data_IF_907650120383
#
_entry.id   IF_907650120383
#
_cell.length_a   1.000
_cell.length_b   1.000
_cell.length_c   1.000
_cell.angle_alpha   90.00
_cell.angle_beta   90.00
_cell.angle_gamma   90.00
#
_symmetry.space_group_name_H-M   'P 1'
#
loop_
_entity.id
_entity.type
_entity.pdbx_description
1 polymer ?
#
# COMPACT_ATOMS: atom_id res chain seq x y z
N UNK A 1 -25.42 -33.25 26.06
CA UNK A 1 -25.44 -32.03 25.73
C UNK A 1 -23.68 -31.72 25.28
N UNK A 2 -23.66 -31.54 23.67
CA UNK A 2 -22.25 -31.31 23.37
C UNK A 2 -22.46 -29.47 22.59
N UNK A 3 -21.31 -29.16 23.92
CA UNK A 3 -21.08 -27.55 23.01
C UNK A 3 -20.29 -27.45 21.90
N UNK A 4 -21.19 -27.44 20.90
CA UNK A 4 -20.14 -27.16 19.62
C UNK A 4 -19.63 -25.59 19.42
N UNK A 5 -17.69 -26.09 19.90
CA UNK A 5 -16.94 -25.08 20.03
C UNK A 5 -16.98 -24.16 18.44
N UNK A 6 -17.53 -22.93 18.59
CA UNK A 6 -17.56 -22.38 17.24
C UNK A 6 -15.74 -22.57 17.00
N UNK A 7 -15.07 -22.79 15.89
CA UNK A 7 -13.48 -22.44 15.43
C UNK A 7 -13.67 -21.30 15.01
N UNK A 8 -13.24 -20.28 15.79
CA UNK A 8 -12.96 -18.65 15.10
C UNK A 8 -12.02 -19.25 13.99
N UNK A 9 -11.91 -18.93 12.70
CA UNK A 9 -10.88 -19.10 11.89
C UNK A 9 -9.75 -17.73 11.91
N UNK A 10 -8.90 -18.49 12.21
CA UNK A 10 -7.59 -17.65 12.70
C UNK A 10 -7.40 -17.25 11.44
N UNK A 11 -7.60 -15.93 11.30
CA UNK A 11 -7.27 -15.06 10.04
C UNK A 11 -5.67 -14.87 10.28
N UNK A 12 -5.19 -15.63 9.18
CA UNK A 12 -3.69 -15.30 9.27
C UNK A 12 -3.48 -14.44 8.72
N UNK A 13 -2.37 -12.99 9.27
CA UNK A 13 -2.40 -11.80 8.99
C UNK A 13 -1.35 -11.81 7.65
N UNK A 14 -1.66 -10.80 6.39
CA UNK A 14 -0.76 -11.27 5.46
C UNK A 14 0.62 -10.17 5.73
N UNK A 15 0.40 -9.50 6.92
CA UNK A 15 1.63 -8.37 6.97
C UNK A 15 1.73 -8.61 8.43
N UNK A 16 2.96 -9.38 9.29
CA UNK A 16 3.41 -8.89 10.75
C UNK A 16 3.94 -8.06 11.11
N UNK A 17 4.04 -7.41 11.72
CA UNK A 17 5.70 -6.66 12.20
C UNK A 17 5.65 -6.74 14.41
N UNK A 18 6.13 -7.41 14.83
CA UNK A 18 6.90 -6.80 15.99
C UNK A 18 7.78 -6.51 16.53
N UNK A 19 7.61 -5.57 17.18
CA UNK A 19 8.72 -4.92 18.54
C UNK A 19 9.94 -4.26 17.15
N UNK A 20 9.36 -3.67 16.43
CA UNK A 20 10.09 -2.86 14.87
C UNK A 20 11.10 -1.76 15.84
N UNK A 21 12.39 -1.84 15.47
CA UNK A 21 12.38 -0.45 16.28
C UNK A 21 14.37 -0.15 15.07
N UNK A 22 13.90 1.05 14.72
CA UNK A 22 14.94 1.97 13.64
C UNK A 22 15.38 3.17 14.04
N UNK A 23 16.87 3.32 13.79
CA UNK A 23 17.34 4.36 13.80
C UNK A 23 17.77 5.19 12.83
N UNK A 24 18.07 6.22 11.95
CA UNK A 24 19.10 6.74 10.68
C UNK A 24 20.12 6.98 11.29
N UNK A 25 21.24 6.47 10.56
CA UNK A 25 22.65 7.11 10.80
C UNK A 25 22.87 7.86 11.50
N UNK A 26 23.37 8.14 12.71
CA UNK A 26 23.56 9.79 13.69
C UNK A 26 22.34 10.29 14.10
N UNK A 27 21.11 9.90 13.72
CA UNK A 27 19.88 10.49 13.84
C UNK A 27 19.27 9.99 15.31
N UNK A 28 18.26 10.38 15.17
CA UNK A 28 17.27 10.01 16.57
C UNK A 28 16.52 8.55 16.17
N UNK A 29 16.28 7.67 17.37
CA UNK A 29 14.99 6.58 17.09
C UNK A 29 13.78 7.34 16.06
N UNK A 30 13.75 6.64 15.30
CA UNK A 30 12.47 6.52 14.22
C UNK A 30 11.44 5.86 14.57
N UNK A 31 11.92 4.90 14.83
CA UNK A 31 10.34 3.95 15.32
C UNK A 31 10.86 3.28 16.70
N UNK A 32 9.42 2.60 17.44
CA UNK A 32 10.03 2.42 18.85
C UNK A 32 9.19 1.27 19.30
N UNK A 33 9.78 -0.01 18.80
CA UNK A 33 8.85 -1.20 19.43
C UNK A 33 7.47 -1.47 18.46
N UNK A 34 7.66 -0.70 17.01
CA UNK A 34 6.21 -0.67 16.55
C UNK A 34 5.94 -2.23 16.12
N UNK A 35 4.77 -2.36 16.30
CA UNK A 35 3.94 -3.39 16.28
C UNK A 35 2.83 -3.72 15.94
N UNK A 36 2.71 -4.27 14.60
CA UNK A 36 0.92 -4.20 14.02
C UNK A 36 1.15 -5.57 13.19
N UNK A 37 -0.49 -6.04 12.97
CA UNK A 37 -0.67 -7.30 12.09
C UNK A 37 -1.46 -6.83 10.81
N UNK A 38 -1.83 -6.50 9.86
CA UNK A 38 -2.96 -6.86 8.58
C UNK A 38 -3.30 -7.68 8.39
N UNK A 39 -4.43 -7.95 8.39
CA UNK A 39 -5.54 -9.00 7.74
C UNK A 39 -5.42 -9.82 6.73
N UNK A 40 -4.96 -10.83 5.96
CA UNK A 40 -5.20 -10.89 4.48
C UNK A 40 -6.09 -10.41 4.02
N UNK A 41 -6.46 -10.22 2.67
CA UNK A 41 -7.85 -9.78 2.27
C UNK A 41 -8.20 -8.31 2.15
N UNK A 42 -7.46 -7.99 3.35
CA UNK A 42 -7.78 -6.49 3.76
C UNK A 42 -7.59 -5.18 3.51
N UNK A 43 -8.28 -3.96 3.55
CA UNK A 43 -7.29 -2.76 3.05
C UNK A 43 -7.18 -2.09 4.25
N UNK A 44 -5.96 -1.84 4.85
CA UNK A 44 -5.95 -1.00 6.18
C UNK A 44 -4.67 0.45 6.13
N UNK A 45 -5.59 1.59 6.47
CA UNK A 45 -4.61 2.17 6.58
C UNK A 45 -3.56 2.76 7.92
N UNK A 46 -2.67 3.54 7.52
CA UNK A 46 -1.19 3.91 8.32
C UNK A 46 -1.62 5.95 8.84
N UNK A 47 -2.13 6.00 9.52
CA UNK A 47 -1.88 7.55 10.08
C UNK A 47 -1.08 7.74 10.33
N UNK A 48 -0.87 9.17 10.98
CA UNK A 48 0.20 9.42 12.07
C UNK A 48 0.57 11.12 11.46
N UNK A 49 1.12 11.83 12.16
CA UNK A 49 1.49 12.92 11.74
C UNK A 49 3.14 13.07 10.85
N UNK A 50 3.29 14.15 10.08
CA UNK A 50 4.65 14.29 9.16
C UNK A 50 5.60 14.19 10.52
N UNK A 51 6.76 13.06 10.04
CA UNK A 51 7.77 12.50 10.76
C UNK A 51 7.40 11.57 11.78
N UNK A 52 6.12 10.80 11.76
CA UNK A 52 6.14 9.90 13.00
C UNK A 52 6.53 8.79 12.67
N UNK A 53 7.12 7.98 11.10
CA UNK A 53 7.90 7.16 10.50
C UNK A 53 7.19 6.21 10.10
N UNK A 54 6.05 6.52 9.27
CA UNK A 54 4.89 6.03 8.59
C UNK A 54 5.93 5.33 7.35
N UNK A 55 6.63 6.30 6.86
CA UNK A 55 7.42 6.05 5.48
C UNK A 55 8.45 5.14 5.49
N UNK A 56 8.82 5.30 6.58
CA UNK A 56 9.88 4.73 7.43
C UNK A 56 9.83 3.14 7.87
N UNK A 57 8.43 2.96 8.18
CA UNK A 57 8.44 1.23 8.58
C UNK A 57 7.82 1.16 7.17
N UNK A 58 6.89 1.34 5.83
CA UNK A 58 6.83 0.78 4.85
C UNK A 58 7.86 0.49 3.97
N UNK A 59 9.23 1.58 4.36
CA UNK A 59 10.52 1.07 3.63
C UNK A 59 11.37 -0.25 4.27
N UNK A 60 10.86 -0.10 5.24
CA UNK A 60 11.25 -1.38 5.79
C UNK A 60 10.49 -2.56 5.86
N UNK A 61 9.12 -2.52 5.69
CA UNK A 61 8.07 -3.48 4.99
C UNK A 61 8.71 -3.94 3.53
N UNK A 62 9.42 -2.92 2.72
CA UNK A 62 9.41 -3.12 1.88
C UNK A 62 10.99 -3.60 1.13
N UNK A 63 11.63 -3.98 2.27
CA UNK A 63 13.49 -4.25 2.37
C UNK A 63 14.01 -3.30 1.89
N UNK A 64 13.88 -1.85 1.42
CA UNK A 64 14.64 -0.87 1.35
C UNK A 64 15.44 -0.50 2.36
N UNK A 65 15.18 -0.95 3.33
CA UNK A 65 15.98 -0.49 4.42
C UNK A 65 16.11 -2.31 5.61
N UNK A 66 16.86 -2.26 6.37
CA UNK A 66 17.21 -3.09 7.50
C UNK A 66 16.84 -2.65 8.88
N UNK A 67 16.00 -2.92 9.33
CA UNK A 67 15.83 -3.02 10.75
C UNK A 67 17.08 -3.37 12.13
N UNK A 68 16.76 -2.40 12.89
CA UNK A 68 17.90 -2.77 13.85
C UNK A 68 17.66 -3.61 14.95
N UNK A 69 15.87 -4.04 15.04
CA UNK A 69 15.77 -4.85 15.35
C UNK A 69 14.17 -5.42 15.28
N UNK A 70 13.33 -6.42 15.75
CA UNK A 70 12.32 -6.86 15.78
C UNK A 70 11.84 -7.66 14.90
N UNK A 71 10.85 -8.10 14.19
CA UNK A 71 10.54 -8.91 13.32
C UNK A 71 9.52 -8.08 12.36
N UNK A 72 9.84 -8.90 10.83
CA UNK A 72 8.95 -8.44 9.73
C UNK A 72 8.68 -9.74 9.33
N UNK A 73 7.44 -10.07 9.14
CA UNK A 73 6.75 -11.27 8.49
C UNK A 73 6.01 -10.48 6.96
N UNK A 74 5.97 -11.34 5.89
CA UNK A 74 4.60 -10.81 4.61
C UNK A 74 4.41 -11.93 4.02
N UNK A 75 3.30 -11.82 4.02
CA UNK A 75 2.80 -13.69 3.19
C UNK A 75 2.74 -13.07 2.40
N UNK A 76 3.17 -13.64 0.85
CA UNK A 76 3.59 -13.78 -0.46
C UNK A 76 4.23 -12.50 -1.23
N UNK A 77 3.72 -12.65 -2.82
CA UNK A 77 4.43 -11.41 -3.31
C UNK A 77 4.15 -9.99 -2.68
N UNK A 78 5.21 -9.43 -2.97
CA UNK A 78 4.96 -7.45 -2.23
C UNK A 78 5.35 -7.05 -3.53
N UNK A 79 4.15 -5.48 -3.57
CA UNK A 79 3.92 -4.49 -4.88
C UNK A 79 4.06 -3.32 -3.71
N UNK A 80 5.07 -2.48 -4.08
CA UNK A 80 5.52 -1.07 -3.21
C UNK A 80 4.93 0.00 -4.45
N UNK A 81 3.90 1.01 -3.84
CA UNK A 81 4.18 2.19 -4.77
C UNK A 81 4.26 3.56 -3.89
N UNK A 82 5.46 4.42 -4.62
CA UNK A 82 5.75 5.42 -4.40
C UNK A 82 4.86 6.90 -4.26
N UNK A 83 5.12 7.22 -3.40
CA UNK A 83 4.22 8.74 -3.63
C UNK A 83 4.38 9.85 -4.69
N UNK A 84 5.81 9.52 -4.84
CA UNK A 84 5.96 10.22 -6.34
C UNK A 84 6.23 8.98 -7.77
N UNK A 85 5.09 8.99 -8.63
CA UNK A 85 5.46 8.01 -9.27
C UNK A 85 6.26 8.38 -10.39
N UNK A 86 6.80 9.21 -10.72
CA UNK A 86 8.08 10.09 -11.85
C UNK A 86 9.14 9.23 -10.93
N UNK A 87 9.19 8.83 -9.81
CA UNK A 87 10.37 7.89 -9.21
C UNK A 87 10.27 6.52 -9.28
N UNK A 88 9.76 6.01 -9.76
CA UNK A 88 8.59 4.68 -9.88
C UNK A 88 8.93 4.34 -11.55
N UNK A 89 8.28 4.83 -12.18
CA UNK A 89 8.00 4.80 -13.82
C UNK A 89 9.66 5.48 -14.71
N UNK A 90 9.93 4.31 -15.35
CA UNK A 90 11.41 4.48 -15.83
C UNK A 90 11.23 4.32 -17.52
N UNK A 91 10.34 3.37 -17.88
CA UNK A 91 10.41 3.44 -19.27
C UNK A 91 9.11 4.46 -20.11
N UNK A 92 10.16 4.36 -21.57
CA UNK A 92 8.89 5.36 -22.00
C UNK A 92 7.84 5.49 -22.50
N UNK A 93 7.10 4.53 -22.60
CA UNK A 93 5.71 3.98 -22.66
C UNK A 93 5.14 3.44 -21.46
N UNK A 94 3.79 3.43 -21.23
CA UNK A 94 3.00 2.62 -20.35
C UNK A 94 2.68 1.03 -20.36
N UNK A 95 2.74 0.60 -21.40
CA UNK A 95 3.32 -0.97 -21.37
C UNK A 95 4.29 -1.12 -21.66
N UNK A 96 5.52 -0.56 -22.07
CA UNK A 96 6.49 -0.62 -21.59
C UNK A 96 7.23 -0.83 -20.19
N UNK A 97 6.60 -0.04 -19.32
CA UNK A 97 6.79 0.22 -18.17
C UNK A 97 6.61 -1.40 -17.40
N UNK A 98 4.96 -0.89 -17.09
CA UNK A 98 4.44 -2.53 -16.99
C UNK A 98 5.03 -3.44 -17.45
N UNK A 99 5.52 -4.04 -18.56
CA UNK A 99 6.17 -5.10 -18.80
C UNK A 99 7.80 -5.13 -18.31
N UNK A 100 8.36 -3.96 -17.92
CA UNK A 100 9.81 -4.10 -17.18
C UNK A 100 9.89 -4.69 -15.51
N UNK A 101 8.46 -4.66 -14.86
CA UNK A 101 8.74 -5.23 -13.85
C UNK A 101 8.18 -6.75 -13.73
N UNK A 102 8.43 -7.15 -15.30
CA UNK A 102 8.39 -8.89 -15.75
C UNK A 102 9.95 -9.59 -16.31
N UNK A 103 10.69 -8.49 -16.34
CA UNK A 103 11.75 -8.76 -17.20
C UNK A 103 12.24 -9.94 -15.98
N UNK A 104 12.55 -9.86 -14.75
CA UNK A 104 13.11 -11.22 -14.77
C UNK A 104 12.09 -12.29 -14.10
N UNK A 105 11.22 -12.51 -14.53
CA UNK A 105 10.17 -13.35 -14.97
C UNK A 105 10.17 -14.29 -16.51
N UNK A 106 10.24 -15.63 -16.32
CA UNK A 106 10.89 -16.48 -17.00
C UNK A 106 9.46 -16.62 -18.16
N UNK A 107 8.89 -15.32 -18.53
CA UNK A 107 7.84 -15.23 -19.35
C UNK A 107 8.16 -15.54 -21.12
N UNK A 108 7.01 -15.81 -21.73
CA UNK A 108 7.06 -15.32 -23.09
C UNK A 108 6.69 -14.51 -23.46
N UNK A 109 6.65 -14.31 -24.48
CA UNK A 109 6.20 -12.50 -25.06
C UNK A 109 4.66 -12.52 -24.76
N UNK A 110 4.05 -13.55 -25.29
CA UNK A 110 2.69 -13.48 -25.05
C UNK A 110 1.89 -13.90 -23.78
N UNK A 111 2.93 -14.17 -22.91
CA UNK A 111 2.11 -14.28 -21.57
C UNK A 111 3.02 -13.07 -20.83
N UNK A 112 3.93 -12.19 -21.31
CA UNK A 112 3.89 -10.83 -21.01
C UNK A 112 3.04 -9.65 -21.19
N UNK A 113 2.28 -10.13 -22.49
CA UNK A 113 1.62 -9.00 -23.08
C UNK A 113 0.06 -8.98 -22.19
N UNK A 114 -0.54 -10.57 -22.29
CA UNK A 114 -1.20 -10.78 -21.56
C UNK A 114 -1.67 -10.24 -20.06
N UNK A 115 -0.22 -10.37 -19.55
CA UNK A 115 -0.18 -9.70 -17.96
C UNK A 115 -0.32 -8.37 -17.71
N UNK A 116 0.25 -7.81 -18.75
CA UNK A 116 0.40 -6.07 -18.93
C UNK A 116 -1.01 -5.52 -19.61
N UNK A 117 -1.67 -6.52 -20.44
CA UNK A 117 -3.45 -5.93 -21.16
C UNK A 117 -4.04 -6.59 -19.59
N UNK A 118 -4.06 -7.35 -18.71
CA UNK A 118 -4.86 -7.63 -17.67
C UNK A 118 -4.97 -6.33 -16.75
N UNK A 119 -3.43 -6.47 -16.22
CA UNK A 119 -2.98 -5.17 -15.06
C UNK A 119 -3.37 -4.07 -15.67
N UNK A 120 -3.31 -3.69 -16.86
CA UNK A 120 -3.91 -1.84 -16.84
C UNK A 120 -5.59 -2.04 -17.54
N UNK A 121 -5.98 -2.89 -17.58
CA UNK A 121 -7.35 -3.22 -17.50
C UNK A 121 -7.90 -2.77 -16.16
N UNK A 122 -7.49 -3.52 -15.06
CA UNK A 122 -7.34 -3.56 -13.68
C UNK A 122 -7.92 -2.28 -13.30
N UNK A 123 -6.85 -1.38 -13.66
CA UNK A 123 -6.88 -0.17 -13.61
C UNK A 123 -7.52 1.14 -14.16
N UNK A 124 -8.21 0.65 -15.05
CA UNK A 124 -9.04 1.47 -16.61
C UNK A 124 -7.73 2.61 -17.37
N UNK A 125 -6.79 1.81 -17.93
CA UNK A 125 -6.03 2.76 -18.63
C UNK A 125 -5.12 1.50 -19.74
N UNK A 126 -5.93 0.52 -20.04
CA UNK A 126 -5.55 -0.23 -21.47
C UNK A 126 -5.52 0.81 -22.30
N UNK A 127 -6.79 1.15 -22.60
CA UNK A 127 -6.42 2.37 -24.34
C UNK A 127 -5.10 3.12 -24.21
N UNK A 128 -4.31 3.19 -23.35
CA UNK A 128 -3.29 4.14 -22.83
C UNK A 128 -2.10 3.47 -22.85
N UNK A 129 -2.14 2.05 -23.86
CA UNK A 129 -0.85 1.16 -23.21
C UNK A 129 0.15 1.65 -23.57
N UNK A 130 -0.32 2.19 -25.49
CA UNK A 130 1.09 2.66 -25.98
C UNK A 130 1.40 4.39 -26.02
N UNK A 131 1.16 4.70 -25.13
CA UNK A 131 0.90 6.60 -24.52
C UNK A 131 2.39 6.53 -23.74
N UNK A 132 2.88 7.64 -24.12
CA UNK A 132 4.28 8.30 -23.58
C UNK A 132 3.60 8.05 -22.37
N UNK A 133 4.78 8.28 -21.54
CA UNK A 133 4.79 8.40 -19.78
C UNK A 133 4.64 9.89 -19.63
N UNK A 134 5.52 11.00 -20.31
CA UNK A 134 5.73 12.00 -19.71
C UNK A 134 3.99 12.93 -20.31
N UNK A 135 3.30 11.93 -21.21
CA UNK A 135 1.56 12.96 -21.54
C UNK A 135 0.37 12.18 -20.49
N UNK A 136 1.22 12.14 -19.44
CA UNK A 136 -0.16 11.25 -18.56
C UNK A 136 -0.20 12.36 -17.44
N UNK A 137 -1.39 12.38 -16.92
CA UNK A 137 -1.57 12.96 -15.66
C UNK A 137 -1.20 12.05 -14.23
N UNK A 138 -0.77 13.58 -13.36
CA UNK A 138 -0.49 12.45 -11.57
C UNK A 138 -1.22 11.29 -11.57
N UNK A 139 -2.43 11.66 -11.99
CA UNK A 139 -3.29 10.10 -11.53
C UNK A 139 -3.13 8.55 -11.96
N UNK A 140 -2.99 9.46 -13.68
CA UNK A 140 -2.62 8.35 -14.26
C UNK A 140 -1.72 6.87 -14.31
N UNK A 141 -0.44 8.53 -14.09
CA UNK A 141 0.94 7.78 -13.28
C UNK A 141 1.09 6.88 -12.21
N UNK A 142 -0.16 7.17 -11.39
CA UNK A 142 0.07 6.67 -10.34
C UNK A 142 -0.80 5.01 -10.44
N UNK A 143 -1.76 5.03 -11.05
CA UNK A 143 -2.60 3.89 -11.57
C UNK A 143 -1.72 2.98 -12.39
N UNK A 144 -0.80 3.56 -13.37
CA UNK A 144 0.05 3.02 -13.74
C UNK A 144 1.26 2.07 -12.69
N UNK A 145 1.79 2.93 -11.53
CA UNK A 145 2.54 2.17 -11.01
C UNK A 145 1.76 1.25 -9.88
N UNK A 146 0.77 1.15 -9.83
CA UNK A 146 0.08 0.17 -9.06
C UNK A 146 -0.46 -0.95 -9.84
N UNK A 147 -0.47 -0.52 -11.49
CA UNK A 147 -0.87 -1.58 -12.40
C UNK A 147 0.89 -2.60 -12.36
N UNK A 148 1.97 -2.23 -12.36
CA UNK A 148 3.51 -2.98 -12.73
C UNK A 148 2.98 -3.44 -11.27
N UNK A 149 2.56 -3.39 -9.98
CA UNK A 149 2.28 -4.27 -9.11
C UNK A 149 1.74 -5.56 -9.53
N UNK A 150 0.59 -5.34 -10.36
CA UNK A 150 -0.60 -6.35 -10.35
C UNK A 150 0.21 -6.97 -11.86
N UNK A 151 1.04 -6.70 -12.12
CA UNK A 151 1.53 -7.40 -13.62
C UNK A 151 2.21 -8.64 -12.74
N UNK A 152 3.05 -7.91 -11.88
CA UNK A 152 3.48 -8.81 -10.96
C UNK A 152 3.07 -9.94 -9.82
N UNK A 153 1.83 -9.73 -9.97
CA UNK A 153 1.16 -10.75 -8.94
C UNK A 153 1.13 -10.33 -7.73
N UNK A 154 1.36 -9.40 -7.22
CA UNK A 154 1.38 -9.13 -6.08
C UNK A 154 0.37 -9.36 -4.67
N UNK A 155 0.35 -9.67 -4.09
CA UNK A 155 -0.76 -10.03 -3.33
C UNK A 155 -0.84 -9.26 -1.77
N UNK A 156 0.48 -8.64 -1.68
CA UNK A 156 0.37 -7.66 -0.66
C UNK A 156 1.13 -6.15 -1.24
N UNK A 157 0.42 -5.19 -0.77
CA UNK A 157 0.24 -3.17 -1.97
C UNK A 157 0.89 -2.92 -0.79
N UNK A 158 1.91 -2.40 -0.28
CA UNK A 158 2.23 -1.13 0.21
C UNK A 158 2.02 0.19 -0.69
N UNK A 159 1.39 1.17 0.39
CA UNK A 159 1.13 2.75 -0.63
C UNK A 159 1.51 3.89 0.35
N UNK A 160 2.91 4.40 -0.25
CA UNK A 160 3.24 5.84 0.24
C UNK A 160 2.93 7.16 0.28
N UNK A 161 1.68 7.40 0.38
CA UNK A 161 0.64 8.71 0.53
C UNK A 161 0.91 8.73 -0.86
N UNK A 162 -0.07 7.97 -2.14
CA UNK A 162 -0.09 7.95 -3.25
C UNK A 162 -1.37 9.03 -3.51
N UNK A 163 -1.78 9.60 -3.02
CA UNK A 163 -2.76 10.42 -3.39
C UNK A 163 -2.17 11.80 -3.28
N UNK A 164 -0.88 12.21 -2.65
CA UNK A 164 -0.19 13.54 -2.10
C UNK A 164 -0.15 14.55 -3.20
N UNK A 165 -0.13 14.15 -4.59
CA UNK A 165 0.63 14.75 -5.62
C UNK A 165 -1.13 14.79 -6.60
N UNK A 166 -1.94 14.43 -6.18
CA UNK A 166 -3.27 14.59 -6.77
C UNK A 166 -3.81 15.98 -6.77
N UNK A 167 -5.05 16.03 -7.71
CA UNK A 167 -6.11 16.84 -7.17
C UNK A 167 -7.21 16.28 -6.75
N UNK A 168 -8.39 16.84 -5.79
CA UNK A 168 -9.22 16.51 -4.86
C UNK A 168 -10.50 14.81 -5.59
N UNK A 169 -10.20 15.29 -6.62
CA UNK A 169 -11.58 14.21 -7.18
C UNK A 169 -10.47 13.15 -7.69
N UNK A 170 -9.54 13.19 -8.50
CA UNK A 170 -8.77 12.22 -8.71
C UNK A 170 -7.70 11.43 -7.31
N UNK A 171 -7.94 12.06 -6.27
CA UNK A 171 -7.67 11.32 -4.96
C UNK A 171 -8.54 10.22 -4.54
N UNK A 172 -9.47 10.69 -4.58
CA UNK A 172 -11.05 9.68 -4.21
C UNK A 172 -11.11 9.17 -5.23
N UNK A 173 -10.81 8.95 -6.20
CA UNK A 173 -11.33 7.70 -7.46
C UNK A 173 -10.01 6.96 -7.36
N UNK A 174 -8.97 7.18 -7.29
CA UNK A 174 -7.74 6.41 -6.63
C UNK A 174 -7.60 5.55 -5.27
N UNK A 175 -8.25 5.77 -4.41
CA UNK A 175 -8.49 5.33 -3.32
C UNK A 175 -9.79 3.81 -3.45
N UNK A 176 -10.91 4.60 -3.94
CA UNK A 176 -11.74 3.78 -4.68
C UNK A 176 -11.84 2.62 -5.37
N UNK A 177 -10.88 3.01 -6.46
CA UNK A 177 -10.26 2.09 -7.14
C UNK A 177 -9.61 0.88 -6.23
N UNK A 178 -7.93 1.54 -5.60
CA UNK A 178 -7.59 0.48 -4.59
C UNK A 178 -8.95 -0.77 -3.99
N UNK A 179 -9.81 -0.12 -3.35
CA UNK A 179 -10.33 -0.68 -2.55
C UNK A 179 -11.37 -1.65 -3.69
N UNK A 180 -11.61 -1.14 -4.73
CA UNK A 180 -12.38 -2.29 -5.55
C UNK A 180 -11.27 -3.71 -5.65
N UNK A 181 -10.08 -2.93 -6.04
CA UNK A 181 -8.80 -3.86 -6.76
C UNK A 181 -8.61 -4.92 -5.67
N UNK A 182 -8.65 -4.45 -4.51
CA UNK A 182 -8.21 -4.95 -3.37
C UNK A 182 -9.43 -6.66 -3.43
N UNK A 183 -10.78 -6.18 -3.16
CA UNK A 183 -11.80 -7.09 -2.90
C UNK A 183 -11.85 -7.90 -4.30
N UNK A 184 -11.96 -7.31 -5.33
CA UNK A 184 -11.98 -8.38 -6.57
C UNK A 184 -10.97 -9.14 -6.85
N UNK A 185 -9.52 -9.06 -5.99
CA UNK A 185 -8.57 -9.89 -6.69
C UNK A 185 -7.87 -10.57 -5.10
N UNK A 186 -8.50 -10.22 -3.99
CA UNK A 186 -8.31 -10.87 -2.98
C UNK A 186 -6.89 -10.45 -2.51
N UNK A 187 -6.22 -8.62 -2.27
CA UNK A 187 -5.66 -8.50 -2.34
C UNK A 187 -5.38 -8.19 -0.75
N UNK A 188 -4.30 -7.39 0.14
CA UNK A 188 -4.16 -7.21 0.91
C UNK A 188 -3.21 -5.78 0.64
N UNK A 189 -3.62 -4.44 1.47
CA UNK A 189 -3.12 -3.54 1.04
C UNK A 189 -2.76 -2.52 2.22
N UNK A 190 -1.34 -1.95 2.91
CA UNK A 190 -1.66 -1.14 3.74
C UNK A 190 -1.14 0.50 2.84
N UNK A 191 -1.83 1.71 3.24
CA UNK A 191 -1.95 2.75 2.88
C UNK A 191 -1.76 3.88 3.41
N UNK A 192 -0.49 4.42 3.59
CA UNK A 192 -0.15 5.69 4.37
C UNK A 192 -0.72 6.61 3.74
N UNK A 193 -1.55 7.30 5.06
CA UNK A 193 -2.10 9.10 4.71
C UNK A 193 -2.00 9.66 5.73
N UNK A 194 -2.18 10.82 5.32
CA UNK A 194 -2.78 11.44 6.54
C UNK A 194 -4.02 12.24 6.16
N UNK A 195 -4.69 12.04 5.27
CA UNK A 195 -6.15 12.55 5.32
C UNK A 195 -7.61 11.73 5.66
N UNK A 196 -7.60 12.39 6.45
CA UNK A 196 -8.70 11.48 7.33
C UNK A 196 -9.96 11.10 6.01
N UNK A 197 -10.27 11.61 5.56
CA UNK A 197 -11.43 11.74 4.46
C UNK A 197 -11.19 9.81 3.59
N UNK A 198 -9.99 9.99 3.16
CA UNK A 198 -9.72 8.34 2.60
C UNK A 198 -10.27 7.16 3.74
N UNK A 199 -10.20 7.25 4.93
CA UNK A 199 -10.45 6.44 5.93
C UNK A 199 -11.94 5.74 5.77
N UNK A 200 -12.90 6.33 5.02
CA UNK A 200 -14.32 5.73 4.24
C UNK A 200 -13.84 4.74 3.61
N UNK A 201 -12.93 4.44 2.92
CA UNK A 201 -12.49 3.36 2.02
C UNK A 201 -11.92 2.04 2.88
N UNK A 202 -11.13 1.70 4.26
CA UNK A 202 -10.75 1.04 4.18
C UNK A 202 -11.38 0.10 5.35
N UNK A 203 -10.87 -1.20 5.89
CA UNK A 203 -11.37 -2.10 6.55
C UNK A 203 -11.28 -1.91 7.64
N UNK A 204 -9.86 -1.14 8.02
CA UNK A 204 -9.18 -1.25 9.21
C UNK A 204 -8.09 0.02 9.17
N UNK A 205 -7.86 0.79 9.97
CA UNK A 205 -6.59 1.76 10.46
C UNK A 205 -5.71 1.67 11.99
N UNK A 206 -4.42 2.21 11.12
CA UNK A 206 -3.19 2.39 12.69
C UNK A 206 -3.12 3.61 13.07
N UNK A 207 -2.97 4.17 13.97
CA UNK A 207 -2.46 5.31 14.22
C UNK A 207 -0.83 5.46 14.52
N UNK A 208 0.21 5.96 14.12
CA UNK A 208 1.40 6.25 14.17
C UNK A 208 1.73 7.45 14.81
N UNK A 209 1.91 7.29 16.39
CA UNK A 209 2.84 8.57 16.92
C UNK A 209 4.15 7.81 17.51
N UNK A 210 5.05 9.08 17.31
CA UNK A 210 6.34 9.30 17.07
C UNK A 210 6.98 7.64 17.46
N UNK A 211 7.05 7.01 16.03
CA UNK A 211 7.60 5.74 16.01
C UNK A 211 6.65 4.52 16.71
N UNK A 212 5.61 4.68 17.60
CA UNK A 212 5.09 3.49 17.96
C UNK A 212 3.38 3.30 17.50
N UNK A 213 2.59 2.21 17.26
CA UNK A 213 1.01 2.12 16.97
C UNK A 213 0.55 2.52 17.96
N UNK A 214 0.30 3.56 18.22
CA UNK A 214 -1.02 4.27 19.40
C UNK A 214 -2.45 3.86 19.73
N UNK A 215 -2.79 3.77 18.96
CA UNK A 215 -4.10 3.08 18.29
C UNK A 215 -4.64 2.27 17.14
N UNK A 216 -5.92 1.32 17.14
CA UNK A 216 -5.69 0.88 15.68
C UNK A 216 -7.41 0.20 15.99
N UNK A 217 -8.16 -0.49 14.88
CA UNK A 217 -9.38 -0.78 14.72
C UNK A 217 -10.32 -0.05 13.56
N UNK A 218 -11.13 0.01 13.84
CA UNK A 218 -12.28 0.88 13.00
C UNK A 218 -11.82 2.06 12.68
N UNK A 219 -12.04 2.41 11.30
CA UNK A 219 -11.81 3.97 10.94
C UNK A 219 -12.83 4.95 10.87
N UNK A 220 -13.80 4.81 11.27
CA UNK A 220 -14.60 5.55 11.88
C UNK A 220 -14.51 6.42 13.24
N UNK A 221 -14.26 5.32 14.36
CA UNK A 221 -13.45 6.01 15.56
C UNK A 221 -12.37 6.47 15.39
N UNK A 222 -11.38 5.83 14.88
CA UNK A 222 -10.09 6.49 14.64
C UNK A 222 -10.55 8.65 14.24
N UNK A 223 -10.90 8.18 13.04
CA UNK A 223 -11.55 9.57 12.10
C UNK A 223 -12.40 10.75 13.42
N UNK A 224 -13.16 10.36 14.21
CA UNK A 224 -13.35 10.86 14.89
C UNK A 224 -12.47 11.29 16.21
N UNK A 225 -11.91 10.25 16.62
CA UNK A 225 -11.01 11.12 17.44
C UNK A 225 -10.03 12.08 16.93
N UNK A 226 -9.13 11.56 15.72
CA UNK A 226 -8.41 13.18 15.43
C UNK A 226 -8.94 14.32 14.89
N UNK A 227 -10.28 14.01 14.56
CA UNK A 227 -10.98 15.21 14.11
C UNK A 227 -10.83 15.82 15.99
N UNK A 228 -11.50 15.66 17.17
CA UNK A 228 -11.66 15.96 18.01
C UNK A 228 -10.33 16.70 18.66
N UNK A 229 -8.99 15.94 18.32
CA UNK A 229 -7.76 16.76 18.50
C UNK A 229 -7.04 17.40 17.87
N UNK A 230 -7.74 17.69 16.42
CA UNK A 230 -7.73 19.46 15.66
C UNK A 230 -8.18 20.00 15.69
N UNK A 231 -9.72 20.08 16.63
CA UNK A 231 -10.36 21.05 16.63
C UNK A 231 -9.97 21.73 18.70
N UNK A 232 -8.89 21.14 18.84
CA UNK A 232 -8.81 21.15 20.72
C UNK A 232 -7.29 21.98 20.50
#
# INVERSE_FOLDING_TARGET
MSVSGTDVEMVVPAITVRDLCFSWPKGDRVLHNCSLKVPKGEFWMLLGTNGSGKSTLLRLLAELLSPQSGEIDIQGRLGFVFQNPDHQLVMPTVGADVAFGLVEEKLSIAQVRERVEEALAAVNLLDLQRRPIYALSGGQKQRIAIAGAIARHCEVLLLDEPTALLDPDSQLDLVAQVQRLIKNRGLTALWVTHRLDELNYCDGAFLLEKGEVVDRGDPVRLKQRLMQIQEA
#
